data_IF_364710744514
#
_entry.id   IF_364710744514
#
_cell.length_a   1.000
_cell.length_b   1.000
_cell.length_c   1.000
_cell.angle_alpha   90.00
_cell.angle_beta   90.00
_cell.angle_gamma   90.00
#
_symmetry.space_group_name_H-M   'P 1'
#
loop_
_entity.id
_entity.type
_entity.pdbx_description
1 polymer ?
#
# COMPACT_ATOMS: atom_id res chain seq x y z
N UNK A 1 -15.33 -25.95 -10.73
CA UNK A 1 -15.23 -25.55 -9.70
C UNK A 1 -13.73 -24.70 -9.65
N UNK A 2 -13.55 -23.68 -9.35
CA UNK A 2 -12.33 -22.84 -9.33
C UNK A 2 -12.04 -22.03 -8.26
N UNK A 3 -10.89 -22.81 -7.53
CA UNK A 3 -10.33 -22.20 -6.68
C UNK A 3 -9.39 -21.07 -6.79
N UNK A 4 -10.13 -19.95 -6.93
CA UNK A 4 -9.73 -18.42 -6.53
C UNK A 4 -8.94 -17.67 -6.21
N UNK A 5 -8.57 -18.30 -4.74
CA UNK A 5 -8.14 -17.99 -3.99
C UNK A 5 -6.50 -17.41 -4.19
N UNK A 6 -5.15 -17.82 -5.10
CA UNK A 6 -4.33 -16.98 -5.06
C UNK A 6 -4.66 -15.87 -6.18
N UNK A 7 -5.45 -15.54 -7.21
CA UNK A 7 -5.48 -14.62 -8.22
C UNK A 7 -6.20 -13.49 -7.75
N UNK A 8 -7.28 -13.96 -6.86
CA UNK A 8 -8.15 -12.89 -5.70
C UNK A 8 -7.17 -11.86 -4.71
N UNK A 9 -6.08 -12.57 -3.94
CA UNK A 9 -5.21 -12.20 -3.11
C UNK A 9 -4.30 -11.00 -3.72
N UNK A 10 -3.82 -11.94 -5.05
CA UNK A 10 -2.63 -11.02 -5.89
C UNK A 10 -3.46 -9.87 -6.48
N UNK A 11 -4.77 -9.75 -6.57
CA UNK A 11 -5.47 -8.44 -7.22
C UNK A 11 -5.25 -7.31 -5.92
N UNK A 12 -5.97 -8.09 -4.84
CA UNK A 12 -6.15 -6.69 -3.68
C UNK A 12 -4.97 -6.24 -3.27
N UNK A 13 -3.50 -7.75 -3.34
CA UNK A 13 -2.18 -6.29 -3.11
C UNK A 13 -2.34 -5.33 -4.09
N UNK A 14 -2.85 -6.00 -5.71
CA UNK A 14 -2.06 -4.83 -6.10
C UNK A 14 -2.97 -3.37 -6.34
N UNK A 15 -4.30 -3.49 -5.78
CA UNK A 15 -5.12 -2.80 -5.82
C UNK A 15 -4.86 -1.79 -4.18
N UNK A 16 -4.34 -2.52 -3.50
CA UNK A 16 -4.08 -1.70 -1.94
C UNK A 16 -3.00 -0.99 -2.55
N UNK A 17 -1.60 -1.53 -3.27
CA UNK A 17 -0.39 -0.84 -3.52
C UNK A 17 -0.41 0.28 -4.32
N UNK A 18 -1.42 0.35 -5.39
CA UNK A 18 -1.98 1.35 -6.28
C UNK A 18 -2.31 2.58 -5.26
N UNK A 19 -3.50 2.53 -4.72
CA UNK A 19 -3.94 3.43 -4.12
C UNK A 19 -3.18 4.34 -2.61
N UNK A 20 -2.00 3.46 -1.88
CA UNK A 20 -1.11 3.70 -1.50
C UNK A 20 0.16 4.85 -2.32
N UNK A 21 0.08 4.10 -3.76
CA UNK A 21 0.87 4.76 -4.47
C UNK A 21 0.69 6.23 -4.97
N UNK A 22 -0.68 6.37 -5.11
CA UNK A 22 -1.84 7.33 -5.93
C UNK A 22 -1.49 8.37 -4.83
N UNK A 23 -2.01 8.07 -3.44
CA UNK A 23 -2.09 9.13 -2.24
C UNK A 23 -0.21 10.07 -2.24
N UNK A 24 0.28 9.02 -2.12
CA UNK A 24 1.53 9.54 -2.14
C UNK A 24 2.30 10.13 -3.35
N UNK A 25 1.43 10.19 -4.65
CA UNK A 25 1.95 11.01 -5.75
C UNK A 25 1.09 12.44 -5.45
N UNK A 26 0.35 11.89 -4.73
CA UNK A 26 -0.96 13.28 -4.51
C UNK A 26 0.06 14.13 -3.91
N UNK A 27 0.59 13.80 -2.81
CA UNK A 27 1.64 14.76 -2.07
C UNK A 27 2.98 15.14 -2.46
N UNK A 28 3.13 14.39 -3.57
CA UNK A 28 4.39 14.74 -4.89
C UNK A 28 5.77 14.28 -3.73
N UNK A 29 6.01 13.31 -2.33
CA UNK A 29 6.60 12.51 -2.27
C UNK A 29 7.24 11.68 -2.94
N UNK A 30 8.27 11.03 -3.10
CA UNK A 30 9.28 10.61 -3.01
C UNK A 30 9.13 8.51 -2.62
N UNK A 31 9.44 7.64 -3.24
CA UNK A 31 9.12 6.54 -2.49
C UNK A 31 10.37 5.40 -1.05
N UNK A 32 11.93 6.91 -1.31
CA UNK A 32 12.51 7.19 -0.38
C UNK A 32 12.10 7.84 0.76
N UNK A 33 11.15 9.14 0.40
CA UNK A 33 10.72 9.60 1.33
C UNK A 33 9.44 9.06 2.27
N UNK A 34 8.31 8.67 1.44
CA UNK A 34 7.69 8.22 1.86
C UNK A 34 7.85 6.89 3.06
N UNK A 35 9.30 5.67 2.51
CA UNK A 35 9.89 4.61 3.59
C UNK A 35 10.52 5.65 4.20
N UNK A 36 11.06 6.59 4.45
CA UNK A 36 11.85 7.10 6.01
C UNK A 36 10.84 7.37 6.78
N UNK A 37 9.68 8.27 6.37
CA UNK A 37 8.64 8.97 6.91
C UNK A 37 7.61 7.52 7.99
N UNK A 38 7.69 6.46 7.33
CA UNK A 38 6.48 5.44 7.68
C UNK A 38 7.60 4.39 8.29
N UNK A 39 9.24 4.73 8.30
CA UNK A 39 10.14 3.59 8.96
C UNK A 39 10.15 2.62 8.59
N UNK A 40 9.84 2.38 7.34
CA UNK A 40 9.46 0.98 6.30
C UNK A 40 11.06 1.39 5.59
N UNK A 41 11.96 -0.20 5.14
CA UNK A 41 12.84 -0.26 4.38
C UNK A 41 12.38 0.33 3.09
N UNK A 42 13.37 0.97 2.36
CA UNK A 42 12.65 1.94 0.95
C UNK A 42 12.50 0.25 -0.16
N UNK A 43 13.14 -0.84 -0.58
CA UNK A 43 12.95 -1.92 -1.02
C UNK A 43 12.00 -2.22 -1.11
N UNK A 44 11.19 -2.69 0.69
CA UNK A 44 9.84 -3.03 0.92
C UNK A 44 8.53 -2.08 0.89
N UNK A 45 9.02 -0.81 1.13
CA UNK A 45 8.17 -0.14 0.45
C UNK A 45 7.52 -0.12 -0.81
N UNK A 46 8.44 -0.44 -2.03
CA UNK A 46 8.40 -0.52 -3.22
C UNK A 46 8.08 -1.89 -3.90
N UNK A 47 8.25 -2.95 -2.94
CA UNK A 47 7.34 -3.87 -3.23
C UNK A 47 5.83 -3.99 -2.68
N UNK A 48 5.52 -2.72 -1.63
CA UNK A 48 4.22 -2.89 -1.30
C UNK A 48 3.50 -2.09 -2.73
N UNK A 49 3.71 -0.98 -2.52
CA UNK A 49 3.44 -0.09 -4.16
C UNK A 49 3.21 -0.90 -5.39
N UNK A 50 3.83 -2.24 -5.69
CA UNK A 50 4.02 -3.20 -6.68
C UNK A 50 3.02 -4.15 -6.71
N UNK A 51 2.12 -4.57 -5.31
CA UNK A 51 1.46 -5.38 -4.96
C UNK A 51 2.64 -6.85 -4.78
N UNK A 52 3.54 -6.77 -4.09
CA UNK A 52 4.78 -7.90 -4.78
C UNK A 52 4.66 -8.55 -3.10
N UNK A 53 4.22 -7.51 -2.06
CA UNK A 53 3.86 -8.18 -0.98
C UNK A 53 3.05 -7.46 0.00
N UNK A 54 2.25 -8.45 0.56
CA UNK A 54 1.59 -8.22 2.04
C UNK A 54 1.68 -7.19 2.66
N UNK A 55 1.06 -6.01 2.85
CA UNK A 55 1.66 -5.10 4.19
C UNK A 55 1.07 -5.52 5.13
N UNK A 56 2.13 -5.64 6.38
CA UNK A 56 1.32 -5.84 8.27
C UNK A 56 0.44 -4.71 8.19
N UNK A 57 -1.22 -4.86 8.80
CA UNK A 57 -1.79 -3.60 9.26
C UNK A 57 -1.02 -2.75 10.14
N UNK A 58 -0.13 -3.19 10.87
CA UNK A 58 0.90 -2.19 11.50
C UNK A 58 1.72 -1.46 10.55
N UNK A 59 1.98 -1.84 9.28
CA UNK A 59 2.66 -0.90 8.61
C UNK A 59 1.90 -0.34 8.10
N UNK A 60 0.54 -0.89 7.35
CA UNK A 60 -0.37 0.01 6.83
C UNK A 60 -0.56 1.38 7.59
N UNK A 61 -1.05 1.44 8.47
CA UNK A 61 -1.20 2.22 9.88
C UNK A 61 0.29 3.28 10.02
N UNK A 62 1.38 2.83 9.83
CA UNK A 62 2.26 3.38 9.44
C UNK A 62 2.98 3.90 7.91
N UNK A 63 2.15 3.74 7.18
CA UNK A 63 2.26 4.86 5.81
C UNK A 63 1.29 5.50 5.91
N UNK A 64 -0.47 5.00 5.92
CA UNK A 64 -1.31 6.28 6.40
C UNK A 64 -0.82 7.38 7.27
N UNK A 65 -0.09 7.11 8.14
CA UNK A 65 0.21 8.65 9.22
C UNK A 65 1.24 9.15 8.44
N UNK A 66 2.00 8.63 7.79
CA UNK A 66 3.23 9.35 6.83
C UNK A 66 2.80 9.90 5.89
N UNK A 67 1.30 8.97 5.04
CA UNK A 67 0.71 10.04 4.14
C UNK A 67 -0.31 10.89 4.55
N UNK A 68 -0.84 11.43 5.98
CA UNK A 68 -1.81 12.19 6.51
C UNK A 68 -2.77 11.61 5.79
N UNK A 69 -2.87 10.14 6.12
CA UNK A 69 -4.43 9.65 5.61
C UNK A 69 -5.08 8.66 6.46
N UNK A 70 -6.38 8.40 6.30
CA UNK A 70 -7.20 7.22 7.22
C UNK A 70 -6.44 5.78 6.58
N UNK A 71 -6.29 4.47 7.09
CA UNK A 71 -6.25 3.46 6.38
C UNK A 71 -7.80 3.18 6.09
N UNK A 72 -8.80 3.48 6.43
CA UNK A 72 -10.29 3.36 5.61
C UNK A 72 -10.14 4.16 4.13
N UNK A 73 -9.47 5.00 3.89
CA UNK A 73 -9.37 5.76 2.50
C UNK A 73 -8.68 5.00 1.83
N UNK A 74 -7.77 4.11 2.04
CA UNK A 74 -7.07 3.38 1.35
C UNK A 74 -7.38 2.30 1.08
N UNK A 75 -8.44 1.84 1.83
CA UNK A 75 -8.85 0.17 1.66
C UNK A 75 -9.98 0.87 0.42
N UNK A 76 -10.88 1.61 0.83
CA UNK A 76 -11.98 2.26 0.15
C UNK A 76 -11.40 2.57 -1.65
N UNK A 77 -10.42 2.82 -1.57
CA UNK A 77 -9.57 3.54 -2.92
C UNK A 77 -9.49 2.27 -3.61
N UNK A 78 -9.22 1.12 -2.79
CA UNK A 78 -8.92 -0.44 -3.59
C UNK A 78 -9.87 -0.97 -3.63
N UNK A 79 -10.89 -0.68 -3.18
CA UNK A 79 -12.16 -1.43 -3.53
C UNK A 79 -12.31 -2.52 -2.92
N UNK A 80 -11.93 -2.75 -1.47
CA UNK A 80 -11.98 -3.44 -0.17
C UNK A 80 -12.65 -3.11 1.31
#
# INVERSE_FOLDING_TARGET
MRLGGKDDNAQQLIAIGTAIRACRRDQGISQEELAYKAEIDRSHMGKIERGERNVSLLNLIRICAALHTLPSKILADANC
#
